data_IF_172441972650
#
_entry.id   IF_172441972650
#
_cell.length_a   1.000
_cell.length_b   1.000
_cell.length_c   1.000
_cell.angle_alpha   90.00
_cell.angle_beta   90.00
_cell.angle_gamma   90.00
#
_symmetry.space_group_name_H-M   'P 1'
#
loop_
_entity.id
_entity.type
_entity.pdbx_description
1 polymer ?
#
# COMPACT_ATOMS: atom_id res chain seq x y z
N UNK A 1 -6.87 23.54 -5.42
CA UNK A 1 -7.42 22.73 -4.23
C UNK A 1 -8.85 22.36 -4.60
N UNK A 2 -9.84 22.86 -5.16
CA UNK A 2 -10.79 22.47 -5.57
C UNK A 2 -10.95 22.00 -6.80
N UNK A 3 -9.88 21.78 -7.66
CA UNK A 3 -9.62 21.16 -9.13
C UNK A 3 -8.66 19.86 -8.55
N UNK A 4 -8.02 20.05 -7.42
CA UNK A 4 -7.41 19.02 -6.98
C UNK A 4 -8.53 17.83 -6.52
N UNK A 5 -9.14 18.49 -5.55
CA UNK A 5 -10.21 17.44 -5.22
C UNK A 5 -11.22 16.74 -6.18
N UNK A 6 -11.67 17.73 -7.26
CA UNK A 6 -12.25 17.06 -8.52
C UNK A 6 -11.35 15.81 -8.87
N UNK A 7 -10.01 15.96 -9.34
CA UNK A 7 -9.28 15.35 -10.19
C UNK A 7 -9.25 13.55 -8.65
N UNK A 8 -8.93 14.01 -7.90
CA UNK A 8 -9.59 12.78 -6.90
C UNK A 8 -10.43 12.04 -7.13
N UNK A 9 -11.67 12.58 -6.84
CA UNK A 9 -12.75 12.22 -6.68
C UNK A 9 -13.34 11.63 -7.98
N UNK A 10 -12.75 12.00 -9.08
CA UNK A 10 -13.22 11.19 -10.32
C UNK A 10 -12.13 9.95 -10.65
N UNK A 11 -10.80 10.05 -9.78
CA UNK A 11 -10.04 8.86 -9.82
C UNK A 11 -10.33 7.87 -9.02
N UNK A 12 -10.53 8.25 -8.06
CA UNK A 12 -11.17 7.38 -6.77
C UNK A 12 -11.99 6.30 -6.89
N UNK A 13 -13.30 6.72 -7.99
CA UNK A 13 -14.28 5.72 -8.83
C UNK A 13 -13.78 4.52 -9.75
N UNK A 14 -12.95 4.75 -10.66
CA UNK A 14 -12.34 3.77 -10.93
C UNK A 14 -11.33 2.74 -10.71
N UNK A 15 -10.27 3.51 -9.61
CA UNK A 15 -9.29 3.22 -8.29
C UNK A 15 -10.10 1.98 -7.80
N UNK A 16 -11.11 2.53 -6.80
CA UNK A 16 -12.01 1.37 -5.74
C UNK A 16 -12.83 0.34 -6.88
N UNK A 17 -13.48 0.98 -8.13
CA UNK A 17 -13.64 -0.57 -8.83
C UNK A 17 -13.11 -1.57 -9.31
N UNK A 18 -11.42 -0.90 -9.78
CA UNK A 18 -10.35 -2.00 -10.23
C UNK A 18 -9.90 -2.84 -9.04
N UNK A 19 -9.94 -1.82 -7.66
CA UNK A 19 -9.58 -2.91 -6.64
C UNK A 19 -10.50 -3.88 -6.08
N UNK A 20 -11.53 -3.80 -6.29
CA UNK A 20 -12.88 -4.38 -6.00
C UNK A 20 -12.83 -5.69 -7.05
N UNK A 21 -12.72 -5.43 -8.15
CA UNK A 21 -12.70 -6.45 -9.86
C UNK A 21 -11.50 -7.32 -9.37
N UNK A 22 -10.54 -6.79 -8.86
CA UNK A 22 -9.22 -7.63 -8.33
C UNK A 22 -9.11 -8.46 -7.11
N UNK A 23 -9.70 -8.12 -6.37
CA UNK A 23 -9.99 -8.84 -4.84
C UNK A 23 -11.13 -9.85 -5.57
N UNK A 24 -12.17 -9.71 -5.59
CA UNK A 24 -12.99 -10.58 -6.34
C UNK A 24 -12.72 -11.72 -7.36
N UNK A 25 -11.87 -11.53 -8.37
CA UNK A 25 -10.75 -12.49 -8.87
C UNK A 25 -9.87 -13.21 -8.63
N UNK A 26 -9.30 -12.81 -7.14
CA UNK A 26 -8.35 -13.08 -6.36
C UNK A 26 -9.00 -14.16 -5.45
N UNK A 27 -10.10 -13.93 -5.19
CA UNK A 27 -11.09 -14.65 -4.14
C UNK A 27 -11.73 -15.97 -4.86
N UNK A 28 -11.98 -15.84 -5.55
CA UNK A 28 -12.89 -16.65 -7.30
C UNK A 28 -11.32 -17.51 -7.56
N UNK A 29 -9.95 -17.31 -7.71
CA UNK A 29 -9.54 -17.99 -8.10
C UNK A 29 -8.59 -18.65 -7.24
N UNK A 30 -8.65 -19.81 -6.63
CA UNK A 30 -7.77 -20.61 -5.35
C UNK A 30 -6.21 -20.85 -6.20
N UNK A 31 -6.05 -21.22 -7.48
CA UNK A 31 -5.03 -21.45 -8.10
C UNK A 31 -3.75 -20.22 -7.95
N UNK A 32 -4.49 -18.89 -8.38
CA UNK A 32 -3.62 -18.06 -8.41
C UNK A 32 -3.54 -17.60 -6.93
N UNK A 33 -3.61 -18.01 -5.75
CA UNK A 33 -3.23 -17.23 -4.24
C UNK A 33 -2.19 -18.17 -3.98
N UNK A 34 -1.80 -19.44 -4.76
CA UNK A 34 -0.21 -20.46 -4.35
C UNK A 34 0.97 -19.52 -4.75
N UNK A 35 0.98 -18.95 -5.90
CA UNK A 35 2.06 -18.25 -6.32
C UNK A 35 2.30 -17.31 -5.48
N UNK A 36 3.75 -16.85 -5.07
CA UNK A 36 4.42 -16.08 -4.32
C UNK A 36 4.42 -14.91 -4.53
N UNK A 37 4.51 -14.60 -6.27
CA UNK A 37 4.53 -13.34 -6.87
C UNK A 37 3.10 -12.66 -6.72
N UNK A 38 2.17 -13.60 -6.85
CA UNK A 38 0.50 -13.35 -6.32
C UNK A 38 0.00 -12.74 -5.19
N UNK A 39 1.23 -13.26 -4.02
CA UNK A 39 0.76 -13.04 -2.73
C UNK A 39 1.36 -11.75 -2.48
N UNK A 40 2.56 -11.56 -3.31
CA UNK A 40 3.29 -9.61 -2.95
C UNK A 40 1.74 -9.13 -3.71
N UNK A 41 1.64 -9.25 -4.53
CA UNK A 41 0.24 -8.10 -5.17
C UNK A 41 -0.68 -8.01 -4.27
N UNK A 42 -1.14 -9.25 -3.89
CA UNK A 42 -2.75 -9.01 -2.91
C UNK A 42 -2.15 -8.21 -1.55
N UNK A 43 -0.36 -8.40 -1.52
CA UNK A 43 -0.74 -7.68 -0.09
C UNK A 43 -0.64 -6.04 -0.28
N UNK A 44 0.54 -5.91 -1.74
CA UNK A 44 0.41 -4.70 -1.99
C UNK A 44 -1.37 -3.88 -2.40
N UNK A 45 -2.31 -4.79 -2.64
CA UNK A 45 -3.43 -4.19 -3.05
C UNK A 45 -4.54 -4.38 -1.60
N UNK A 46 -3.89 -4.86 -0.89
CA UNK A 46 -4.76 -4.52 0.71
C UNK A 46 -3.85 -2.90 1.16
N UNK A 47 -3.24 -3.42 1.24
CA UNK A 47 -2.47 -1.91 1.89
C UNK A 47 -2.89 -0.44 1.05
N UNK A 48 -3.35 -0.56 -0.67
CA UNK A 48 -3.79 0.57 -1.34
C UNK A 48 -5.22 0.56 -0.80
N UNK A 49 -5.86 -0.65 -0.72
CA UNK A 49 -7.51 -0.35 -0.24
C UNK A 49 -7.62 0.02 0.99
N UNK A 50 -6.77 -0.17 1.96
CA UNK A 50 -6.51 0.77 3.28
C UNK A 50 -6.33 2.04 3.46
N UNK A 51 -5.11 2.34 2.31
CA UNK A 51 -4.87 4.10 2.09
C UNK A 51 -6.42 4.44 1.59
N UNK A 52 -6.69 3.91 0.27
CA UNK A 52 -7.89 4.35 -0.36
C UNK A 52 -9.45 4.76 0.70
N UNK A 53 -9.73 3.53 2.03
CA UNK A 53 -10.66 3.66 2.85
C UNK A 53 -9.95 4.84 3.88
N UNK A 54 -8.91 5.14 4.26
CA UNK A 54 -8.26 6.38 5.33
C UNK A 54 -8.21 7.20 5.23
N UNK A 55 -6.35 7.36 4.21
CA UNK A 55 -5.98 8.56 3.88
C UNK A 55 -7.32 9.38 3.21
N UNK A 56 -7.35 8.72 1.80
CA UNK A 56 -8.29 9.49 1.02
C UNK A 56 -9.69 10.56 1.36
N UNK A 57 -10.18 9.46 2.71
CA UNK A 57 -11.45 10.36 2.61
C UNK A 57 -11.23 11.75 3.84
N UNK A 58 -10.16 11.51 4.25
CA UNK A 58 -9.67 12.35 5.56
C UNK A 58 -8.80 13.55 4.51
N UNK A 59 -8.13 13.60 3.46
CA UNK A 59 -7.36 14.41 2.41
C UNK A 59 -8.55 14.97 1.84
N UNK A 60 -9.54 14.18 1.44
CA UNK A 60 -10.68 14.69 0.49
C UNK A 60 -11.38 16.05 1.58
N UNK A 61 -11.47 15.53 2.47
CA UNK A 61 -12.53 16.21 3.70
C UNK A 61 -11.51 17.65 4.30
N UNK A 62 -10.59 17.49 4.26
CA UNK A 62 -9.34 18.84 4.24
C UNK A 62 -9.31 18.95 3.08
N UNK A 63 -9.46 18.75 1.82
CA UNK A 63 -9.22 19.80 0.64
C UNK A 63 -10.55 20.15 0.37
N UNK A 64 -11.17 20.16 0.79
CA UNK A 64 -12.95 20.60 1.14
C UNK A 64 -13.20 21.45 1.55
N UNK A 65 -12.90 21.19 3.05
CA UNK A 65 -13.37 22.28 3.98
C UNK A 65 -12.64 23.11 4.56
N UNK A 66 -10.96 22.99 4.20
CA UNK A 66 -9.80 23.87 4.35
C UNK A 66 -9.40 23.56 6.07
N UNK A 67 -10.08 22.70 6.83
CA UNK A 67 -9.82 22.33 8.06
C UNK A 67 -9.82 20.74 8.25
N UNK A 68 -8.89 20.25 9.84
CA UNK A 68 -9.12 18.60 9.94
C UNK A 68 -10.15 18.92 10.65
N UNK A 69 -10.92 17.39 10.46
CA UNK A 69 -12.53 17.43 11.09
C UNK A 69 -11.82 17.26 12.67
N UNK A 70 -10.23 16.58 13.05
CA UNK A 70 -10.18 16.93 14.38
C UNK A 70 -8.99 17.24 14.50
N UNK A 71 -8.78 18.33 15.21
CA UNK A 71 -7.76 18.96 15.29
C UNK A 71 -6.98 19.09 16.48
N UNK A 72 -7.01 17.86 16.94
CA UNK A 72 -6.05 17.51 18.09
C UNK A 72 -5.01 17.02 17.28
N UNK A 73 -3.44 17.63 18.54
CA UNK A 73 -2.46 17.10 17.69
C UNK A 73 -2.07 15.74 17.85
N UNK A 74 -2.77 14.60 18.72
CA UNK A 74 -2.65 13.24 18.52
C UNK A 74 -2.89 13.02 16.75
N UNK A 75 -4.32 13.26 16.73
CA UNK A 75 -4.82 13.08 15.12
C UNK A 75 -4.20 13.33 14.67
N UNK A 76 -3.54 14.47 14.74
CA UNK A 76 -2.94 14.71 13.12
C UNK A 76 -1.25 14.21 13.22
N UNK A 77 -0.54 13.89 14.32
CA UNK A 77 0.53 12.53 14.57
C UNK A 77 0.28 11.39 13.89
N UNK A 78 -0.97 10.74 14.39
CA UNK A 78 -1.26 9.27 13.43
C UNK A 78 -1.91 9.74 12.47
N UNK A 79 -2.61 10.71 11.90
CA UNK A 79 -3.10 10.28 10.48
C UNK A 79 -1.45 10.78 9.76
N UNK A 80 -0.82 11.54 9.85
CA UNK A 80 0.57 11.47 9.10
C UNK A 80 1.70 10.68 9.48
N UNK A 81 1.52 9.69 10.55
CA UNK A 81 2.43 8.47 10.41
C UNK A 81 1.50 7.31 9.39
N UNK A 82 0.06 7.44 9.97
CA UNK A 82 -0.26 5.98 9.12
C UNK A 82 -0.41 6.02 7.32
N UNK A 83 -0.75 7.53 6.87
CA UNK A 83 -0.13 8.04 5.62
C UNK A 83 0.98 7.61 5.12
N UNK A 84 1.82 8.35 5.72
CA UNK A 84 3.27 8.11 5.50
C UNK A 84 4.11 6.32 5.15
N UNK A 85 3.31 5.79 6.45
CA UNK A 85 3.31 4.40 6.34
C UNK A 85 3.35 3.43 5.31
N UNK A 86 1.49 3.71 5.21
CA UNK A 86 0.84 2.74 4.10
C UNK A 86 1.48 3.39 2.40
N UNK A 87 1.93 4.38 2.30
CA UNK A 87 2.33 5.29 1.03
C UNK A 87 3.34 4.53 0.68
N UNK A 88 4.75 4.49 1.55
CA UNK A 88 6.18 3.59 1.81
C UNK A 88 5.78 2.45 1.60
N UNK A 89 5.15 1.82 2.32
CA UNK A 89 5.00 -0.10 2.09
C UNK A 89 4.34 0.14 0.87
N UNK A 90 3.38 0.48 0.44
CA UNK A 90 3.03 0.54 -1.16
C UNK A 90 4.28 0.37 -2.20
N UNK A 91 4.80 1.88 -2.17
CA UNK A 91 6.42 2.00 -2.70
C UNK A 91 6.91 0.84 -3.11
N UNK A 92 7.16 0.46 -1.84
CA UNK A 92 8.49 -0.73 -1.44
C UNK A 92 7.63 -2.03 -2.18
N UNK A 93 6.37 -2.76 -2.08
CA UNK A 93 5.50 -3.62 -2.32
C UNK A 93 6.18 -3.67 -3.90
N UNK A 94 5.67 -2.40 -4.60
CA UNK A 94 5.18 -2.60 -6.25
C UNK A 94 6.82 -2.37 -6.42
N UNK A 95 7.68 -2.05 -6.16
CA UNK A 95 9.15 -2.36 -6.32
C UNK A 95 9.68 -3.52 -6.38
N UNK A 96 9.51 -4.04 -5.20
CA UNK A 96 9.78 -5.34 -4.95
C UNK A 96 9.20 -6.17 -6.03
N UNK A 97 7.52 -6.71 -5.89
CA UNK A 97 7.04 -7.35 -7.18
C UNK A 97 7.49 -7.25 -8.48
N UNK A 98 7.92 -5.99 -8.52
CA UNK A 98 8.51 -5.51 -9.75
C UNK A 98 9.84 -6.69 -10.17
N UNK A 99 10.76 -6.33 -9.31
CA UNK A 99 12.12 -7.20 -9.37
C UNK A 99 11.73 -8.72 -9.14
N UNK A 100 11.05 -9.05 -8.31
CA UNK A 100 10.73 -10.52 -8.35
C UNK A 100 9.85 -11.06 -9.12
N UNK A 101 8.81 -10.18 -10.12
CA UNK A 101 8.44 -11.05 -11.54
C UNK A 101 9.71 -10.66 -12.69
N UNK A 102 10.63 -10.02 -12.79
CA UNK A 102 11.95 -9.95 -13.32
C UNK A 102 12.61 -11.20 -13.19
N UNK A 103 13.08 -11.25 -11.72
CA UNK A 103 14.12 -12.73 -11.49
C UNK A 103 13.31 -13.90 -12.06
N UNK A 104 12.03 -13.59 -11.74
CA UNK A 104 11.44 -14.95 -12.41
C UNK A 104 11.34 -15.44 -13.48
N UNK A 105 10.98 -14.34 -14.35
CA UNK A 105 11.11 -14.63 -16.47
C UNK A 105 12.38 -14.87 -16.61
N UNK A 106 13.53 -13.75 -15.75
CA UNK A 106 14.76 -14.12 -16.54
C UNK A 106 15.64 -15.33 -15.58
N UNK A 107 15.95 -15.57 -14.28
CA UNK A 107 16.34 -16.67 -13.86
C UNK A 107 15.60 -17.54 -13.14
N UNK A 108 14.85 -18.00 -13.79
CA UNK A 108 13.26 -18.93 -13.01
C UNK A 108 14.28 -19.98 -12.10
N UNK A 109 14.93 -20.69 -12.41
CA UNK A 109 15.69 -21.79 -11.89
C UNK A 109 16.34 -20.88 -10.09
N UNK A 110 16.54 -20.34 -10.52
CA UNK A 110 17.36 -19.47 -9.25
C UNK A 110 16.55 -18.69 -8.54
N UNK A 111 15.36 -17.82 -9.00
CA UNK A 111 14.55 -18.02 -8.05
C UNK A 111 13.67 -18.70 -7.40
N UNK A 112 13.48 -20.32 -7.92
CA UNK A 112 12.99 -21.13 -7.55
C UNK A 112 13.55 -21.91 -6.22
N UNK A 113 15.27 -21.68 -5.90
CA UNK A 113 15.97 -21.90 -5.24
C UNK A 113 16.51 -21.16 -4.68
N UNK A 114 16.00 -19.93 -4.66
CA UNK A 114 16.08 -18.84 -3.55
C UNK A 114 14.84 -18.04 -3.19
N UNK A 115 13.71 -18.57 -3.24
CA UNK A 115 11.87 -18.45 -3.37
C UNK A 115 12.07 -17.54 -1.88
N UNK A 116 12.64 -17.81 -0.57
CA UNK A 116 12.80 -17.65 0.98
C UNK A 116 13.09 -15.81 0.61
N UNK A 117 14.81 -15.92 0.01
CA UNK A 117 15.28 -14.66 0.19
C UNK A 117 14.86 -13.63 -0.74
N UNK A 118 14.58 -14.18 -2.15
CA UNK A 118 14.02 -13.12 -3.08
C UNK A 118 12.44 -12.74 -3.29
N UNK A 119 11.49 -13.53 -2.05
CA UNK A 119 10.02 -13.25 -2.00
C UNK A 119 9.93 -12.89 -0.51
N UNK A 120 10.02 -13.68 0.51
CA UNK A 120 9.31 -13.56 1.74
C UNK A 120 10.41 -12.41 1.90
N UNK A 121 11.69 -12.53 2.46
CA UNK A 121 11.97 -11.27 3.02
C UNK A 121 11.86 -10.21 2.65
N UNK A 122 12.13 -10.09 1.08
CA UNK A 122 11.76 -8.39 0.78
C UNK A 122 10.14 -7.80 1.57
N UNK A 123 8.92 -9.01 1.16
CA UNK A 123 7.91 -8.61 1.34
C UNK A 123 7.63 -8.12 3.03
N UNK A 124 8.33 -9.04 4.04
CA UNK A 124 8.93 -8.90 5.35
C UNK A 124 9.49 -7.48 5.82
N UNK A 125 10.28 -7.10 5.01
CA UNK A 125 11.05 -5.68 5.08
C UNK A 125 10.49 -4.77 4.39
N UNK A 126 9.74 -4.75 3.63
CA UNK A 126 9.06 -3.66 2.87
C UNK A 126 7.72 -3.08 4.13
N UNK A 127 6.97 -4.16 4.91
CA UNK A 127 6.20 -3.69 6.00
C UNK A 127 7.11 -3.43 7.24
N UNK A 128 7.82 -4.18 7.51
CA UNK A 128 8.28 -4.06 9.32
C UNK A 128 9.08 -2.67 8.99
N UNK A 129 9.92 -2.36 7.96
CA UNK A 129 10.96 -1.20 7.89
C UNK A 129 10.09 0.00 8.28
N UNK A 130 9.45 0.18 7.09
CA UNK A 130 8.55 1.66 7.49
C UNK A 130 7.92 2.06 8.77
N UNK A 131 7.38 0.43 9.27
CA UNK A 131 6.46 0.49 10.47
C UNK A 131 7.50 1.33 11.42
N UNK A 132 8.61 0.71 11.90
CA UNK A 132 9.88 0.86 13.11
C UNK A 132 10.31 2.31 12.76
N UNK A 133 10.06 2.73 11.25
CA UNK A 133 11.12 4.16 11.02
C UNK A 133 9.88 4.75 11.12
N UNK A 134 8.91 5.09 10.73
CA UNK A 134 7.69 6.52 10.68
C UNK A 134 6.95 6.28 12.21
N UNK A 135 6.97 5.22 12.93
CA UNK A 135 7.25 5.27 14.54
C UNK A 135 7.98 5.61 15.01
N UNK A 136 9.22 5.84 14.85
CA UNK A 136 10.34 6.08 15.66
C UNK A 136 10.57 7.93 14.78
N UNK A 137 10.26 7.88 14.14
CA UNK A 137 10.62 9.81 13.66
C UNK A 137 9.19 10.09 13.67
N UNK A 138 7.77 9.79 13.69
CA UNK A 138 6.76 10.44 14.31
C UNK A 138 6.45 10.60 15.46
N UNK A 139 6.36 9.23 16.36
CA UNK A 139 6.27 9.49 17.84
C UNK A 139 7.44 9.95 18.62
N UNK A 140 8.69 9.57 18.16
CA UNK A 140 10.17 9.84 19.16
C UNK A 140 10.69 11.44 18.86
N UNK A 141 10.21 12.29 17.43
CA UNK A 141 10.56 13.76 17.60
C UNK A 141 9.62 14.65 18.57
N UNK A 142 8.88 13.80 19.78
CA UNK A 142 8.19 14.52 21.13
C UNK A 142 8.58 14.46 22.40
#
# INVERSE_FOLDING_TARGET
RLIIFYIYVVLLVPSCLCCLLIFYNFFRMSQLRKQPANQTIFLLLIILFIEILIDLPIRLSYLYENQVLIQTGGFCMFWNWIASVLNIIGLHLMAFASIERHFFIFNSQFHARHRFLLSIIPMIVSVIYPLAFYTGTVFGSW
#
